data_IF_352437860800
#
_entry.id   IF_352437860800
#
_cell.length_a   1.000
_cell.length_b   1.000
_cell.length_c   1.000
_cell.angle_alpha   90.00
_cell.angle_beta   90.00
_cell.angle_gamma   90.00
#
_symmetry.space_group_name_H-M   'P 1'
#
loop_
_entity.id
_entity.type
_entity.pdbx_description
1 polymer ?
#
# COMPACT_ATOMS: atom_id res chain seq x y z
N UNK A 1 12.87 -10.30 -0.74
CA UNK A 1 13.67 -9.51 -1.18
C UNK A 1 12.51 -7.93 -1.41
N UNK A 2 11.38 -8.66 -2.16
CA UNK A 2 10.41 -7.40 -2.42
C UNK A 2 9.62 -7.16 -1.84
N UNK A 3 9.12 -8.09 -0.74
CA UNK A 3 8.88 -7.52 0.32
C UNK A 3 9.00 -6.35 1.32
N UNK A 4 10.15 -6.65 1.98
CA UNK A 4 11.31 -5.75 2.29
C UNK A 4 11.45 -4.74 1.69
N UNK A 5 11.76 -4.83 0.95
CA UNK A 5 11.79 -3.42 -0.06
C UNK A 5 10.85 -2.46 -0.06
N UNK A 6 9.42 -2.86 -0.35
CA UNK A 6 8.34 -2.26 0.35
C UNK A 6 7.97 -1.59 1.43
N UNK A 7 7.43 -2.55 2.16
CA UNK A 7 7.37 -2.46 3.76
C UNK A 7 8.84 -1.59 4.51
N UNK A 8 9.80 -1.24 3.83
CA UNK A 8 10.89 -0.07 4.16
C UNK A 8 10.59 1.20 3.95
N UNK A 9 10.24 0.92 2.45
CA UNK A 9 9.80 2.57 1.69
C UNK A 9 8.48 2.51 2.32
N UNK A 10 7.90 2.16 2.72
CA UNK A 10 6.51 2.21 3.59
C UNK A 10 7.37 2.84 4.75
N UNK A 11 7.48 1.99 5.74
CA UNK A 11 8.25 2.52 7.00
C UNK A 11 9.00 3.93 7.00
N UNK A 12 9.81 4.09 5.60
CA UNK A 12 10.22 5.41 5.54
C UNK A 12 9.69 6.87 5.75
N UNK A 13 8.32 6.29 4.89
CA UNK A 13 6.97 7.89 4.75
C UNK A 13 6.44 8.29 5.98
N UNK A 14 6.39 6.85 6.88
CA UNK A 14 6.76 7.20 8.50
C UNK A 14 7.44 7.87 9.61
N UNK A 15 8.32 8.03 9.16
CA UNK A 15 9.75 8.47 9.95
C UNK A 15 10.23 7.39 10.78
N UNK A 16 9.85 5.98 10.80
CA UNK A 16 9.78 5.06 10.98
C UNK A 16 8.51 5.07 12.64
N UNK A 17 8.04 5.90 12.44
CA UNK A 17 6.78 5.75 13.71
C UNK A 17 7.22 7.03 14.09
N UNK A 18 7.61 7.87 13.56
CA UNK A 18 8.04 9.32 14.96
C UNK A 18 6.65 10.06 15.14
N UNK A 19 6.82 10.27 16.04
CA UNK A 19 5.31 11.37 16.73
C UNK A 19 5.54 12.78 16.00
N UNK A 20 6.50 12.73 15.39
CA UNK A 20 5.56 13.89 14.39
C UNK A 20 5.33 14.17 13.22
N UNK A 21 5.70 12.88 12.91
CA UNK A 21 5.35 12.56 11.40
C UNK A 21 3.59 12.27 11.27
N UNK A 22 2.96 13.26 10.31
CA UNK A 22 1.79 13.33 9.72
C UNK A 22 1.07 12.46 9.48
N UNK A 23 1.53 10.71 8.58
CA UNK A 23 0.91 9.91 8.56
C UNK A 23 0.51 8.98 9.64
N UNK A 24 1.73 9.01 10.35
CA UNK A 24 1.09 8.52 12.04
C UNK A 24 0.40 9.07 13.05
N UNK A 25 0.39 10.01 13.00
CA UNK A 25 -0.68 10.94 13.54
C UNK A 25 -1.90 10.65 13.01
N UNK A 26 -1.85 10.95 11.88
CA UNK A 26 -3.59 10.48 11.19
C UNK A 26 -3.79 9.16 11.33
N UNK A 27 -3.10 8.10 11.51
CA UNK A 27 -3.29 6.74 11.66
C UNK A 27 -3.91 6.49 13.02
N UNK A 28 -3.23 7.03 14.28
CA UNK A 28 -3.00 6.78 15.30
C UNK A 28 -4.52 7.54 15.91
N UNK A 29 -4.40 8.74 15.50
CA UNK A 29 -5.92 9.61 16.14
C UNK A 29 -7.03 8.61 14.92
N UNK A 30 -7.35 7.93 13.85
CA UNK A 30 -8.26 7.08 14.03
C UNK A 30 -8.30 6.24 14.40
N UNK A 31 -7.20 5.43 14.74
CA UNK A 31 -7.80 4.54 15.66
C UNK A 31 -8.37 4.44 16.62
N UNK A 32 -7.82 5.80 17.38
CA UNK A 32 -8.26 6.32 18.76
C UNK A 32 -9.79 6.62 18.50
N UNK A 33 -10.53 7.54 17.49
CA UNK A 33 -11.41 7.58 17.44
C UNK A 33 -12.24 6.43 17.25
N UNK A 34 -11.94 5.51 16.44
CA UNK A 34 -12.53 4.41 16.14
C UNK A 34 -12.46 3.54 17.41
N UNK A 35 -11.75 3.35 18.42
CA UNK A 35 -12.13 2.75 19.66
C UNK A 35 -12.93 3.37 20.54
N UNK A 36 -12.75 4.85 20.44
CA UNK A 36 -13.69 5.95 21.36
C UNK A 36 -14.95 5.56 21.23
N UNK A 37 -15.50 5.51 19.84
CA UNK A 37 -16.22 5.11 19.39
C UNK A 37 -17.65 3.50 19.90
N UNK A 38 -16.44 3.00 19.60
CA UNK A 38 -16.95 1.33 20.28
C UNK A 38 -17.01 1.49 21.51
N UNK A 39 -16.21 1.91 22.57
CA UNK A 39 -16.58 2.36 23.64
C UNK A 39 -18.07 2.76 24.44
N UNK A 40 -17.92 3.63 23.57
CA UNK A 40 -19.64 4.48 23.90
C UNK A 40 -20.60 3.18 23.45
N UNK A 41 -21.35 2.77 22.63
CA UNK A 41 -21.50 1.57 22.36
C UNK A 41 -21.77 0.53 23.51
N UNK A 42 -20.93 0.59 23.73
CA UNK A 42 -20.69 -0.77 24.71
C UNK A 42 -22.00 -0.92 26.13
N UNK A 43 -22.86 -1.43 26.42
CA UNK A 43 -23.61 -2.01 27.73
C UNK A 43 -22.29 -2.30 28.51
N UNK A 44 -22.33 -1.75 29.75
CA UNK A 44 -21.82 -2.21 31.03
C UNK A 44 -21.59 -3.29 31.08
N UNK A 45 -20.44 -3.96 30.81
CA UNK A 45 -20.30 -5.46 31.07
C UNK A 45 -18.95 -5.83 31.72
N UNK A 46 -18.60 -6.61 32.84
CA UNK A 46 -17.81 -7.01 33.34
C UNK A 46 -16.15 -7.34 32.79
N UNK A 47 -15.41 -6.94 33.09
CA UNK A 47 -13.88 -7.14 32.85
C UNK A 47 -13.13 -8.06 32.42
N UNK A 48 -13.37 -9.25 31.62
CA UNK A 48 -12.77 -9.85 31.21
C UNK A 48 -12.66 -10.67 30.02
N UNK A 49 -13.30 -9.62 28.92
CA UNK A 49 -13.76 -10.50 27.53
C UNK A 49 -11.90 -9.71 26.70
N UNK A 50 -11.06 -10.96 26.15
CA UNK A 50 -10.10 -10.04 25.26
C UNK A 50 -9.82 -9.07 24.96
N UNK A 51 -8.72 -8.14 24.35
CA UNK A 51 -8.77 -7.07 23.63
C UNK A 51 -10.07 -7.13 22.44
N UNK A 52 -10.36 -5.42 22.18
CA UNK A 52 -11.67 -5.49 21.18
C UNK A 52 -11.54 -5.65 20.19
N UNK A 53 -11.99 -6.63 19.77
CA UNK A 53 -11.81 -6.82 17.88
C UNK A 53 -12.71 -5.66 17.64
N UNK A 54 -11.75 -4.62 16.70
CA UNK A 54 -12.00 -3.78 16.47
C UNK A 54 -13.15 -3.95 15.45
N UNK A 55 -14.71 -3.28 15.58
CA UNK A 55 -15.62 -3.25 14.87
C UNK A 55 -15.63 -3.55 13.10
N UNK A 56 -15.48 -4.42 12.41
CA UNK A 56 -14.98 -3.86 10.90
C UNK A 56 -16.35 -3.08 10.18
N UNK A 57 -17.41 -3.01 10.94
CA UNK A 57 -19.31 -2.16 10.42
C UNK A 57 -18.57 -1.15 10.32
N UNK A 58 -17.78 -0.76 11.64
CA UNK A 58 -17.95 0.81 11.83
C UNK A 58 -16.66 1.23 10.66
N UNK A 59 -15.14 0.92 10.53
CA UNK A 59 -14.38 1.01 10.31
C UNK A 59 -15.00 1.13 8.33
N UNK A 60 -15.61 0.06 7.77
CA UNK A 60 -16.90 0.20 6.44
C UNK A 60 -17.39 1.27 6.48
N UNK A 61 -18.37 1.89 7.65
CA UNK A 61 -19.11 2.83 7.28
C UNK A 61 -17.92 3.96 7.17
N UNK A 62 -17.10 4.37 7.96
CA UNK A 62 -16.15 5.73 7.75
C UNK A 62 -15.63 5.44 6.70
N UNK A 63 -15.15 4.66 6.34
CA UNK A 63 -14.90 4.95 5.03
C UNK A 63 -15.22 5.16 3.62
N UNK A 64 -16.81 3.83 3.58
CA UNK A 64 -17.44 4.27 2.38
C UNK A 64 -18.06 5.67 2.72
N UNK A 65 -18.45 6.29 3.78
CA UNK A 65 -18.50 7.66 3.85
C UNK A 65 -17.82 8.97 3.10
N UNK A 66 -17.13 8.55 3.54
CA UNK A 66 -15.16 9.59 2.93
C UNK A 66 -15.31 9.49 1.61
N UNK A 67 -15.62 8.27 1.08
CA UNK A 67 -15.65 8.37 -0.77
C UNK A 67 -16.56 8.06 -1.13
N UNK A 68 -17.48 8.64 -1.03
CA UNK A 68 -19.42 8.50 -1.32
C UNK A 68 -20.05 9.67 -1.26
N UNK A 69 -19.70 10.74 -0.68
CA UNK A 69 -20.45 12.06 0.49
C UNK A 69 -19.70 13.00 -0.85
N UNK A 70 -19.93 12.37 -1.96
CA UNK A 70 -19.58 13.68 -3.52
C UNK A 70 -17.64 14.07 -3.82
N UNK A 71 -17.47 14.86 -4.41
CA UNK A 71 -16.34 15.16 -4.79
C UNK A 71 -15.62 15.65 -3.37
N UNK A 72 -13.76 15.09 -3.65
CA UNK A 72 -13.49 15.14 -2.39
C UNK A 72 -12.43 16.35 -3.31
N UNK A 73 -12.15 17.15 -2.16
CA UNK A 73 -11.86 19.08 -2.97
C UNK A 73 -10.20 18.49 -2.23
N UNK A 74 -8.99 18.88 -3.12
CA UNK A 74 -7.80 18.34 -2.26
C UNK A 74 -7.26 19.39 -1.54
N UNK A 75 -8.12 20.77 -1.70
CA UNK A 75 -7.52 21.82 -1.33
C UNK A 75 -7.92 21.84 0.61
N UNK A 76 -8.92 21.06 1.09
CA UNK A 76 -8.74 20.89 2.75
C UNK A 76 -8.37 19.93 3.30
N UNK A 77 -7.27 19.07 2.31
CA UNK A 77 -6.41 18.15 2.80
C UNK A 77 -4.90 18.34 2.31
N UNK A 78 -3.83 18.11 3.67
CA UNK A 78 -2.69 18.47 3.54
C UNK A 78 -2.09 17.47 2.69
N UNK A 79 -1.24 18.59 1.77
CA UNK A 79 -0.42 17.90 0.62
C UNK A 79 1.05 17.80 1.12
N UNK A 80 2.19 16.87 0.47
CA UNK A 80 3.16 16.42 0.50
C UNK A 80 4.07 17.73 -0.14
N UNK A 81 4.91 18.13 0.87
CA UNK A 81 6.03 19.62 -0.05
C UNK A 81 6.44 18.96 -0.55
N UNK A 82 7.06 19.28 -1.88
CA UNK A 82 8.04 18.76 -3.16
C UNK A 82 9.44 18.93 -2.11
N UNK A 83 9.83 18.08 -2.38
CA UNK A 83 11.16 17.82 -1.95
C UNK A 83 12.27 19.31 -2.77
N UNK A 84 12.96 19.70 -1.74
CA UNK A 84 13.75 21.24 -2.21
C UNK A 84 15.05 21.23 -2.87
N UNK A 85 15.16 19.44 -3.86
CA UNK A 85 16.45 18.70 -4.33
C UNK A 85 17.26 18.39 -3.71
N UNK A 86 18.37 18.31 -4.20
CA UNK A 86 19.24 16.90 -3.54
C UNK A 86 20.33 17.80 -2.46
N UNK A 87 20.55 17.53 -1.09
CA UNK A 87 21.48 18.09 -0.28
C UNK A 87 22.37 17.00 0.44
N UNK A 88 23.81 16.70 -0.68
CA UNK A 88 23.95 15.88 -0.30
C UNK A 88 24.70 16.29 1.27
N UNK A 89 24.82 15.31 2.65
CA UNK A 89 25.52 15.25 3.77
C UNK A 89 24.45 16.04 5.03
N UNK A 90 23.61 16.76 3.99
CA UNK A 90 22.60 17.31 5.29
C UNK A 90 21.63 16.28 5.90
N UNK A 91 21.11 16.81 6.93
CA UNK A 91 20.40 15.63 7.92
C UNK A 91 19.07 16.49 7.68
N UNK A 92 18.15 14.83 7.77
CA UNK A 92 16.78 15.46 7.85
C UNK A 92 16.33 16.58 9.20
N UNK A 93 15.89 17.70 9.17
CA UNK A 93 15.32 18.29 10.05
C UNK A 93 13.93 18.51 10.72
N UNK A 94 13.18 17.71 9.65
CA UNK A 94 11.68 16.89 10.28
C UNK A 94 11.17 15.90 9.93
N UNK A 95 10.35 15.13 10.39
CA UNK A 95 9.79 13.87 9.36
C UNK A 95 8.74 14.11 7.87
N UNK A 96 8.45 15.50 8.10
CA UNK A 96 7.63 15.56 6.64
C UNK A 96 8.65 15.92 5.87
N UNK A 97 10.39 16.57 5.79
CA UNK A 97 11.29 16.37 5.40
C UNK A 97 11.69 15.05 4.56
N UNK A 98 11.66 14.01 5.91
CA UNK A 98 12.16 12.65 4.95
C UNK A 98 10.82 11.87 4.12
N UNK A 99 9.86 12.12 4.69
CA UNK A 99 8.55 11.85 3.89
C UNK A 99 8.55 12.73 2.42
N UNK A 100 8.74 13.99 2.31
CA UNK A 100 9.37 14.46 0.85
C UNK A 100 10.05 13.79 -0.02
N UNK A 101 11.31 13.23 0.72
CA UNK A 101 12.33 12.62 0.01
C UNK A 101 11.83 11.35 -0.06
N UNK A 102 11.32 10.50 0.95
CA UNK A 102 10.97 8.98 0.46
C UNK A 102 9.94 8.53 -0.75
N UNK A 103 9.42 9.67 -1.09
CA UNK A 103 7.95 9.59 -2.10
C UNK A 103 8.06 9.49 -3.41
N UNK A 104 9.25 10.05 -3.68
CA UNK A 104 9.48 9.96 -5.14
C UNK A 104 10.42 8.92 -5.49
N UNK A 105 11.25 8.20 -4.62
CA UNK A 105 12.22 6.58 -4.58
C UNK A 105 11.10 5.85 -4.64
N UNK A 106 9.99 6.01 -3.50
CA UNK A 106 8.93 4.94 -3.78
C UNK A 106 7.97 5.47 -4.96
N UNK A 107 7.38 5.88 -5.45
CA UNK A 107 7.05 6.09 -7.12
C UNK A 107 7.99 5.23 -8.07
N UNK A 108 9.02 5.46 -8.29
CA UNK A 108 9.91 5.09 -8.56
C UNK A 108 10.23 4.05 -8.69
N UNK A 109 10.39 3.24 -7.30
CA UNK A 109 10.68 1.76 -7.33
C UNK A 109 9.51 0.70 -7.85
N UNK A 110 7.58 1.62 -6.99
CA UNK A 110 6.44 1.03 -8.24
C UNK A 110 6.81 0.57 -9.20
N UNK A 111 7.32 2.11 -9.99
CA UNK A 111 7.22 2.26 -11.43
C UNK A 111 8.34 1.26 -12.01
N UNK A 112 9.30 0.92 -11.35
CA UNK A 112 10.37 -0.03 -12.11
C UNK A 112 9.87 -1.52 -11.74
N UNK A 113 9.41 -2.23 -10.69
CA UNK A 113 8.99 -3.01 -10.85
C UNK A 113 7.40 -3.29 -10.96
N UNK A 114 6.28 -2.38 -11.56
CA UNK A 114 5.31 -2.86 -12.01
C UNK A 114 5.89 -3.02 -13.46
N UNK A 115 6.58 -2.64 -14.40
CA UNK A 115 7.41 -2.39 -15.39
C UNK A 115 7.48 -4.04 -15.65
N UNK A 116 7.82 -4.94 -14.90
CA UNK A 116 8.14 -6.33 -15.10
C UNK A 116 7.43 -7.37 -15.11
N UNK A 117 6.41 -7.34 -16.06
CA UNK A 117 5.53 -7.72 -16.86
C UNK A 117 5.76 -9.30 -17.26
N UNK A 118 5.00 -10.22 -16.14
CA UNK A 118 5.47 -12.09 -16.42
C UNK A 118 5.80 -12.16 -15.37
N UNK A 119 6.82 -11.10 -14.87
CA UNK A 119 7.60 -11.54 -13.68
C UNK A 119 6.78 -11.81 -11.94
N UNK A 120 6.77 -13.17 -11.92
CA UNK A 120 6.00 -13.68 -10.85
C UNK A 120 6.55 -13.36 -9.63
N UNK A 121 8.09 -12.73 -9.60
CA UNK A 121 8.62 -12.22 -8.15
C UNK A 121 8.35 -10.95 -7.64
N UNK A 122 7.55 -10.00 -8.83
CA UNK A 122 7.03 -8.49 -8.45
C UNK A 122 5.89 -8.94 -7.48
N UNK A 123 5.42 -10.31 -7.01
CA UNK A 123 4.00 -9.89 -6.47
C UNK A 123 3.76 -10.29 -4.95
N UNK A 124 4.95 -10.23 -3.99
CA UNK A 124 4.88 -9.68 -2.87
C UNK A 124 5.47 -8.31 -2.61
N UNK A 125 6.03 -6.91 -3.43
CA UNK A 125 6.32 -6.13 -3.79
C UNK A 125 5.00 -5.27 -3.88
N UNK A 126 3.90 -5.90 -5.04
CA UNK A 126 3.05 -5.33 -5.24
C UNK A 126 1.60 -5.57 -4.31
N UNK A 127 1.83 -6.91 -3.71
CA UNK A 127 0.83 -7.19 -3.05
C UNK A 127 1.14 -6.04 -1.85
N UNK A 128 2.38 -5.88 -0.80
CA UNK A 128 2.85 -4.89 0.29
C UNK A 128 2.17 -3.69 -0.53
N UNK A 129 2.61 -3.12 -1.69
CA UNK A 129 2.38 -1.50 -2.13
C UNK A 129 0.76 -2.05 -1.50
N UNK A 130 0.06 -2.20 -2.91
CA UNK A 130 -1.40 -1.89 -2.79
C UNK A 130 -1.97 -2.51 -1.77
N UNK A 131 -1.85 -3.03 -0.29
CA UNK A 131 -2.79 -3.59 0.96
C UNK A 131 -2.23 -2.07 1.61
N UNK A 132 -1.04 -1.47 1.30
CA UNK A 132 -1.03 -0.23 2.21
C UNK A 132 -1.91 1.09 1.61
N UNK A 133 -1.68 1.45 -0.07
CA UNK A 133 -2.45 1.88 -0.36
C UNK A 133 -4.27 2.07 -0.18
N UNK A 134 -4.66 0.50 -0.10
CA UNK A 134 -5.93 0.36 0.84
C UNK A 134 -5.79 0.61 1.78
N UNK A 135 -5.01 0.41 2.84
CA UNK A 135 -5.51 0.72 4.29
C UNK A 135 -5.15 1.87 4.16
N UNK A 136 -4.70 2.98 3.40
CA UNK A 136 -4.52 4.24 3.71
C UNK A 136 -5.91 4.83 2.99
N UNK A 137 -6.80 4.33 2.29
CA UNK A 137 -8.08 4.68 2.19
C UNK A 137 -8.96 4.93 3.19
N UNK A 138 -8.61 4.13 4.04
CA UNK A 138 -9.56 3.76 5.72
C UNK A 138 -9.25 5.35 6.39
N UNK A 139 -8.46 6.20 5.93
CA UNK A 139 -7.69 7.03 6.94
C UNK A 139 -8.17 8.18 6.25
N UNK A 140 -9.43 9.54 7.01
CA UNK A 140 -9.40 10.07 6.01
C UNK A 140 -8.36 10.97 5.66
N UNK A 141 -7.96 11.77 4.25
CA UNK A 141 -7.14 12.49 4.13
C UNK A 141 -5.36 11.58 3.68
N UNK A 142 -5.54 10.40 4.71
CA UNK A 142 -4.13 9.82 4.38
C UNK A 142 -3.78 9.13 2.63
N UNK A 143 -4.53 8.56 2.23
CA UNK A 143 -4.25 8.58 0.36
C UNK A 143 -4.18 9.63 -0.04
N UNK A 144 -5.14 10.57 0.17
CA UNK A 144 -5.14 12.23 -0.45
C UNK A 144 -3.35 12.51 -0.12
N UNK A 145 -2.79 12.48 0.78
CA UNK A 145 -1.76 13.01 1.14
C UNK A 145 -0.81 12.08 0.30
N UNK A 146 -0.85 11.52 -0.08
CA UNK A 146 0.10 10.50 -0.66
C UNK A 146 0.01 10.35 -2.40
N UNK A 147 -1.44 10.50 -2.92
CA UNK A 147 -1.98 10.34 -4.15
C UNK A 147 -1.21 10.44 -5.43
N UNK A 148 -0.83 11.94 -4.91
CA UNK A 148 0.02 12.41 -6.39
C UNK A 148 1.38 11.56 -6.79
N UNK A 149 1.68 10.63 -5.57
CA UNK A 149 2.94 10.05 -5.86
C UNK A 149 2.88 8.10 -5.74
N UNK A 150 1.70 7.96 -6.22
CA UNK A 150 1.64 6.59 -6.55
C UNK A 150 1.23 6.46 -8.43
N UNK A 151 2.16 5.79 -8.57
CA UNK A 151 2.40 5.86 -10.29
C UNK A 151 0.82 4.93 -10.58
N UNK A 152 -0.36 5.29 -10.77
CA UNK A 152 -1.55 4.78 -10.66
C UNK A 152 -1.53 3.98 -12.27
N UNK A 153 -1.20 4.46 -13.09
CA UNK A 153 -0.84 4.08 -14.58
C UNK A 153 -0.27 2.84 -14.75
N UNK A 154 1.11 2.44 -13.79
CA UNK A 154 2.03 1.28 -14.12
C UNK A 154 1.46 0.26 -12.81
N UNK A 155 0.99 0.51 -11.76
CA UNK A 155 0.10 -0.13 -11.49
C UNK A 155 -1.37 -1.11 -12.19
N UNK A 156 -2.19 -0.25 -12.67
CA UNK A 156 -2.87 -0.49 -13.68
C UNK A 156 -2.47 -1.42 -14.70
N UNK A 157 -1.19 -1.08 -15.30
CA UNK A 157 -0.83 -1.91 -16.56
C UNK A 157 0.15 -3.55 -15.52
N UNK A 158 0.39 -3.10 -14.43
CA UNK A 158 0.80 -4.35 -13.74
C UNK A 158 -0.06 -5.44 -13.31
N UNK A 159 -1.31 -4.90 -13.19
CA UNK A 159 -2.93 -5.21 -12.55
C UNK A 159 -3.19 -6.13 -13.43
N UNK A 160 -3.22 -5.64 -14.73
CA UNK A 160 -3.94 -6.14 -16.36
C UNK A 160 -3.02 -7.14 -16.87
N UNK A 161 -1.48 -7.11 -16.28
CA UNK A 161 -0.42 -8.08 -16.85
C UNK A 161 -0.62 -9.34 -15.74
N UNK A 162 -0.84 -9.38 -14.57
CA UNK A 162 -0.90 -10.31 -13.47
C UNK A 162 -1.24 -12.16 -14.12
N UNK A 163 -0.92 -12.92 -14.34
CA UNK A 163 -1.39 -14.01 -14.15
C UNK A 163 -2.41 -14.44 -13.97
N UNK A 164 -3.23 -14.77 -14.58
CA UNK A 164 -4.97 -15.35 -13.24
C UNK A 164 -5.30 -16.68 -13.23
N UNK A 165 -4.20 -17.40 -13.88
CA UNK A 165 -4.22 -19.24 -13.40
C UNK A 165 -4.11 -19.49 -12.40
N UNK A 166 -5.45 -20.32 -11.80
CA UNK A 166 -5.80 -20.36 -10.39
C UNK A 166 -6.22 -19.49 -9.68
N UNK A 167 -6.84 -18.37 -10.22
CA UNK A 167 -7.64 -17.05 -9.58
C UNK A 167 -8.98 -17.09 -10.21
N UNK A 168 -10.18 -17.34 -9.38
CA UNK A 168 -11.71 -16.58 -10.08
C UNK A 168 -11.63 -15.47 -10.23
N UNK A 169 -12.24 -14.83 -11.14
CA UNK A 169 -13.10 -13.49 -10.98
C UNK A 169 -14.08 -13.44 -9.92
N UNK A 170 -15.18 -14.21 -9.59
CA UNK A 170 -15.81 -14.49 -8.34
C UNK A 170 -14.97 -13.89 -6.65
N UNK A 171 -13.51 -14.40 -7.06
CA UNK A 171 -12.61 -14.35 -5.78
C UNK A 171 -12.53 -12.81 -6.13
N UNK A 172 -11.89 -12.30 -7.02
CA UNK A 172 -11.45 -11.04 -7.16
C UNK A 172 -12.62 -9.95 -7.00
N UNK A 173 -14.02 -10.43 -7.04
CA UNK A 173 -14.83 -9.30 -7.15
C UNK A 173 -15.25 -9.20 -5.50
N UNK A 174 -15.09 -10.48 -4.96
CA UNK A 174 -15.60 -10.49 -3.77
C UNK A 174 -15.47 -9.53 -2.44
N UNK A 175 -16.47 -9.52 -1.75
CA UNK A 175 -16.07 -8.56 -0.58
C UNK A 175 -15.58 -8.62 0.83
N UNK A 176 -15.38 -9.91 0.61
CA UNK A 176 -14.24 -10.87 1.55
C UNK A 176 -12.90 -10.37 1.40
N UNK A 177 -11.53 -11.04 2.44
CA UNK A 177 -10.61 -11.12 2.21
C UNK A 177 -10.15 -12.48 1.43
N UNK A 178 -9.09 -12.00 0.35
CA UNK A 178 -8.96 -13.39 -0.22
C UNK A 178 -7.84 -14.77 0.90
N UNK A 179 -8.90 -15.63 1.09
CA UNK A 179 -8.07 -16.78 2.40
C UNK A 179 -7.78 -17.31 1.42
N UNK A 180 -7.29 -18.11 0.30
CA UNK A 180 -6.91 -18.71 -0.39
C UNK A 180 -5.48 -19.51 0.40
N UNK A 181 -5.89 -20.67 0.51
CA UNK A 181 -4.81 -21.52 1.25
C UNK A 181 -3.48 -21.59 0.06
N UNK A 182 -2.70 -21.66 0.58
CA UNK A 182 -1.14 -22.47 -0.76
C UNK A 182 -0.63 -23.42 0.60
N UNK A 183 0.23 -23.85 -0.19
CA UNK A 183 0.71 -25.44 0.60
C UNK A 183 1.34 -25.29 1.86
N UNK A 184 1.28 -24.04 2.54
CA UNK A 184 1.92 -23.63 3.88
C UNK A 184 0.52 -23.38 5.03
N UNK A 185 -0.69 -22.95 3.98
CA UNK A 185 -1.91 -22.61 4.92
C UNK A 185 -2.30 -21.03 4.18
N UNK A 186 -2.83 -20.15 4.96
CA UNK A 186 -3.60 -19.13 4.42
C UNK A 186 -2.70 -17.68 4.37
N UNK A 187 -1.64 -17.88 5.42
CA UNK A 187 -0.64 -16.95 5.61
C UNK A 187 0.40 -16.68 4.55
N UNK A 188 0.88 -15.37 4.02
CA UNK A 188 1.99 -15.35 3.05
C UNK A 188 3.04 -15.11 3.61
N UNK A 189 4.61 -15.50 3.18
CA UNK A 189 5.67 -15.06 3.92
C UNK A 189 5.50 -13.34 4.13
N UNK A 190 4.85 -12.59 3.48
CA UNK A 190 4.98 -11.22 3.51
C UNK A 190 3.95 -10.41 4.35
N UNK A 191 3.11 -11.69 4.85
CA UNK A 191 2.21 -11.15 5.83
C UNK A 191 2.53 -10.94 7.33
N UNK A 192 2.86 -11.64 7.36
CA UNK A 192 4.21 -11.96 8.51
C UNK A 192 4.99 -10.15 8.41
N UNK A 193 5.21 -10.42 7.57
CA UNK A 193 6.44 -8.87 7.36
C UNK A 193 5.37 -7.65 8.12
N UNK A 194 4.77 -7.06 7.50
CA UNK A 194 3.74 -6.22 7.81
C UNK A 194 2.89 -6.12 9.10
N UNK A 195 2.63 -7.48 9.47
CA UNK A 195 2.17 -7.36 10.51
C UNK A 195 2.74 -6.85 12.15
N UNK A 196 1.80 -5.68 12.23
CA UNK A 196 1.78 -4.85 12.97
C UNK A 196 2.04 -3.67 12.91
N UNK A 197 2.41 -3.17 11.72
CA UNK A 197 2.95 -1.97 11.10
C UNK A 197 1.34 -1.34 11.23
N UNK A 198 1.69 -0.07 11.24
CA UNK A 198 -0.18 1.24 11.84
C UNK A 198 -1.50 1.25 11.17
N UNK A 199 -0.81 0.70 9.56
CA UNK A 199 -1.88 0.74 8.84
C UNK A 199 -1.91 -0.75 8.77
N UNK A 200 -1.52 -1.60 8.81
CA UNK A 200 -1.95 -3.40 8.64
C UNK A 200 -3.49 -3.46 9.17
N UNK A 201 -3.61 -3.08 10.55
CA UNK A 201 -5.01 -3.70 10.87
C UNK A 201 -6.28 -3.43 10.01
N UNK A 202 -5.69 -2.23 9.42
CA UNK A 202 -6.83 -1.89 8.09
C UNK A 202 -7.35 -3.07 7.06
N UNK A 203 -6.40 -4.23 6.40
CA UNK A 203 -6.09 -4.54 5.37
C UNK A 203 -6.67 -5.84 6.38
N UNK A 204 -6.25 -6.63 7.39
CA UNK A 204 -6.53 -8.21 7.83
C UNK A 204 -7.67 -8.06 8.03
N UNK A 205 -8.13 -9.26 8.14
CA UNK A 205 -9.27 -9.86 8.92
C UNK A 205 -8.93 -10.14 10.43
N UNK A 206 -9.63 -9.76 11.49
CA UNK A 206 -9.37 -9.21 12.77
C UNK A 206 -8.78 -10.62 13.28
N UNK A 207 -9.10 -11.95 12.94
CA UNK A 207 -8.75 -12.99 12.90
C UNK A 207 -7.89 -14.04 12.24
N UNK A 208 -7.12 -12.93 11.24
CA UNK A 208 -6.58 -13.79 9.93
C UNK A 208 -4.99 -14.13 10.73
N UNK A 209 -4.67 -13.97 11.72
CA UNK A 209 -3.45 -14.13 12.26
C UNK A 209 -3.89 -15.26 13.62
N UNK A 210 -5.00 -15.50 14.00
CA UNK A 210 -5.36 -16.82 15.01
C UNK A 210 -6.09 -18.06 14.27
N UNK A 211 -5.47 -18.82 14.92
CA UNK A 211 -5.71 -20.59 14.26
C UNK A 211 -5.07 -20.94 13.99
N UNK A 212 -4.81 -21.56 12.34
CA UNK A 212 -3.49 -22.28 11.68
C UNK A 212 -3.34 -20.70 10.82
N UNK A 213 -1.57 -21.04 11.67
CA UNK A 213 -0.79 -20.49 11.68
C UNK A 213 0.68 -20.97 11.16
N UNK A 214 1.45 -20.96 10.38
CA UNK A 214 2.84 -21.90 10.51
C UNK A 214 3.57 -21.81 11.76
N UNK A 215 4.47 -22.33 12.01
CA UNK A 215 6.15 -22.64 12.78
C UNK A 215 6.68 -21.46 12.40
N UNK A 216 7.79 -21.00 13.04
CA UNK A 216 8.01 -19.77 12.94
C UNK A 216 8.73 -19.64 11.99
N UNK A 217 9.82 -21.17 11.35
CA UNK A 217 10.55 -21.17 10.30
C UNK A 217 9.95 -21.46 8.86
N UNK A 218 8.73 -21.49 8.88
CA UNK A 218 7.61 -21.32 7.84
C UNK A 218 7.68 -20.24 7.41
N UNK A 219 7.55 -19.22 8.62
CA UNK A 219 7.15 -18.23 8.00
C UNK A 219 7.97 -17.30 7.32
N UNK A 220 8.74 -17.63 6.97
CA UNK A 220 9.88 -16.65 5.82
C UNK A 220 9.79 -18.05 4.46
N UNK A 221 9.42 -19.09 4.66
CA UNK A 221 9.78 -19.88 3.36
C UNK A 221 8.95 -19.45 2.10
N UNK A 222 9.61 -19.38 0.72
CA UNK A 222 9.49 -18.77 -0.16
C UNK A 222 8.96 -20.42 -0.81
N UNK A 223 7.82 -20.23 -1.43
CA UNK A 223 6.94 -21.47 -1.87
C UNK A 223 6.53 -21.09 -3.74
N UNK A 224 6.50 -22.09 -4.55
CA UNK A 224 5.72 -21.40 -6.09
C UNK A 224 4.58 -21.49 -5.56
N UNK A 225 3.93 -22.26 -4.72
CA UNK A 225 2.46 -22.14 -4.16
C UNK A 225 1.39 -20.41 -4.26
N UNK A 226 2.84 -20.34 -3.51
CA UNK A 226 2.15 -18.51 -2.98
C UNK A 226 1.58 -17.51 -3.85
N UNK A 227 2.32 -18.01 -5.71
CA UNK A 227 2.46 -16.93 -6.81
C UNK A 227 0.73 -17.23 -6.78
N UNK A 228 -0.13 -18.04 -6.64
CA UNK A 228 -1.64 -18.38 -7.35
C UNK A 228 -2.30 -17.00 -6.33
N UNK A 229 -2.12 -17.17 -4.70
CA UNK A 229 -2.85 -16.34 -3.82
C UNK A 229 -1.93 -14.80 -3.67
N UNK A 230 -0.82 -15.01 -4.34
CA UNK A 230 -0.27 -13.70 -4.26
C UNK A 230 -1.30 -12.73 -5.28
N UNK A 231 -1.21 -12.90 -6.76
CA UNK A 231 -2.01 -12.67 -7.59
C UNK A 231 -3.44 -12.30 -7.56
N UNK A 232 -3.92 -13.13 -6.80
CA UNK A 232 -5.40 -13.22 -6.31
C UNK A 232 -5.73 -11.72 -5.59
N UNK A 233 -4.83 -12.11 -4.32
CA UNK A 233 -4.56 -10.75 -3.51
C UNK A 233 -4.21 -9.09 -3.87
N UNK A 234 -3.29 -9.64 -4.77
CA UNK A 234 -3.58 -8.06 -5.88
C UNK A 234 -4.35 -7.39 -6.46
N UNK A 235 -5.12 -8.40 -7.30
CA UNK A 235 -6.14 -8.43 -8.35
C UNK A 235 -7.41 -7.92 -7.51
N UNK A 236 -7.61 -8.81 -6.23
CA UNK A 236 -8.91 -8.42 -5.32
C UNK A 236 -8.33 -6.86 -4.66
N UNK A 237 -7.40 -6.53 -4.30
CA UNK A 237 -7.00 -5.03 -3.72
C UNK A 237 -7.08 -3.92 -4.99
N UNK A 238 -6.85 -4.14 -6.37
CA UNK A 238 -6.81 -3.54 -7.62
C UNK A 238 -7.97 -3.32 -7.90
N UNK A 239 -9.12 -4.48 -7.76
CA UNK A 239 -10.78 -4.08 -7.57
C UNK A 239 -11.28 -3.16 -6.27
N UNK A 240 -10.70 -3.19 -5.22
CA UNK A 240 -11.22 -3.09 -4.01
C UNK A 240 -10.94 -1.28 -4.09
N UNK A 241 -9.56 -1.21 -4.70
CA UNK A 241 -9.28 0.16 -4.77
C UNK A 241 -10.06 1.33 -5.99
N UNK A 242 -10.26 0.19 -7.30
CA UNK A 242 -11.49 0.39 -7.97
C UNK A 242 -12.76 1.01 -7.65
N UNK A 243 -13.37 0.41 -6.88
CA UNK A 243 -14.45 0.99 -5.93
C UNK A 243 -14.09 2.56 -5.28
N UNK A 244 -13.42 2.97 -5.24
CA UNK A 244 -13.17 4.24 -5.00
C UNK A 244 -13.67 5.20 -5.83
N UNK A 245 -13.27 4.65 -7.18
CA UNK A 245 -13.64 5.15 -8.37
C UNK A 245 -13.26 7.16 -8.51
N UNK A 246 -12.23 7.07 -8.12
CA UNK A 246 -11.29 8.12 -8.51
C UNK A 246 -9.64 7.61 -9.04
N UNK A 247 -9.02 6.50 -8.61
CA UNK A 247 -7.99 6.63 -9.25
C UNK A 247 -8.00 5.84 -10.39
N UNK A 248 -8.54 4.45 -10.76
CA UNK A 248 -8.45 3.61 -11.28
C UNK A 248 -10.43 3.01 -11.19
N UNK A 249 -10.62 2.34 -12.52
CA UNK A 249 -11.65 1.93 -12.35
C UNK A 249 -11.61 0.24 -13.01
N UNK A 250 -12.89 -0.70 -12.97
CA UNK A 250 -12.63 -1.59 -13.49
C UNK A 250 -13.90 -2.08 -13.91
N UNK A 251 -13.69 -2.77 -15.32
CA UNK A 251 -14.58 -2.87 -15.88
C UNK A 251 -15.00 -4.86 -15.93
N UNK A 252 -16.70 -4.94 -15.60
CA UNK A 252 -16.90 -6.35 -14.99
C UNK A 252 -16.97 -7.08 -16.26
N UNK A 253 -17.05 -6.95 -17.66
CA UNK A 253 -17.43 -7.19 -18.97
C UNK A 253 -16.11 -8.23 -19.13
N UNK A 254 -15.04 -7.12 -19.00
CA UNK A 254 -13.52 -7.48 -20.01
C UNK A 254 -12.55 -7.73 -18.76
N UNK A 255 -12.95 -7.55 -17.74
CA UNK A 255 -12.10 -8.16 -16.26
C UNK A 255 -10.70 -7.00 -16.01
N UNK A 256 -10.88 -5.91 -16.64
CA UNK A 256 -9.45 -5.16 -17.22
C UNK A 256 -9.86 -3.98 -16.34
N UNK A 257 -8.47 -3.47 -15.55
CA UNK A 257 -8.10 -2.43 -14.95
C UNK A 257 -7.83 -1.21 -16.21
N UNK A 258 -8.58 0.36 -15.75
CA UNK A 258 -8.13 1.26 -16.25
C UNK A 258 -7.73 2.28 -15.35
N UNK A 259 -6.79 3.28 -15.76
CA UNK A 259 -6.95 4.86 -14.89
C UNK A 259 -8.36 5.97 -15.27
N UNK A 260 -8.32 6.25 -14.20
CA UNK A 260 -9.52 8.00 -14.31
C UNK A 260 -8.40 8.63 -15.03
N UNK A 261 -9.20 9.44 -15.27
CA UNK A 261 -8.66 10.90 -15.83
C UNK A 261 -7.49 11.69 -15.00
N UNK A 262 -8.26 11.72 -13.71
CA UNK A 262 -7.37 12.28 -12.74
C UNK A 262 -6.39 12.01 -12.84
N UNK A 263 -6.53 10.28 -11.82
CA UNK A 263 -5.18 9.47 -12.26
C UNK A 263 -3.86 9.94 -13.19
N UNK A 264 -4.52 10.34 -14.76
CA UNK A 264 -3.51 10.15 -15.51
C UNK A 264 -2.72 11.48 -14.95
N UNK A 265 -3.95 12.26 -14.90
CA UNK A 265 -3.53 14.24 -14.96
C UNK A 265 -2.20 13.81 -13.51
N UNK A 266 -2.33 13.12 -12.82
CA UNK A 266 -1.01 12.81 -11.51
C UNK A 266 -0.02 12.79 -11.68
N UNK A 267 0.55 11.57 -12.90
CA UNK A 267 1.91 11.06 -13.17
C UNK A 267 2.44 12.44 -13.75
N UNK A 268 2.30 13.20 -15.02
CA UNK A 268 3.09 14.12 -14.80
C UNK A 268 3.66 15.19 -13.65
N UNK A 269 2.52 15.44 -12.63
CA UNK A 269 3.80 15.94 -11.36
C UNK A 269 4.27 15.03 -10.83
N UNK A 270 4.06 14.04 -10.27
CA UNK A 270 5.59 12.47 -9.53
C UNK A 270 6.82 13.06 -10.64
N UNK A 271 6.64 12.76 -12.07
CA UNK A 271 7.55 12.83 -13.08
C UNK A 271 8.59 13.78 -13.37
N UNK A 272 7.70 15.27 -12.53
CA UNK A 272 8.60 16.78 -12.66
C UNK A 272 9.42 16.57 -11.53
N UNK A 273 8.98 15.83 -10.25
CA UNK A 273 9.51 16.19 -8.81
C UNK A 273 10.39 14.45 -8.85
N UNK A 274 10.64 13.61 -9.88
CA UNK A 274 11.89 12.33 -9.84
C UNK A 274 13.33 12.94 -9.73
N UNK A 275 13.94 11.96 -8.78
CA UNK A 275 15.45 12.62 -8.37
C UNK A 275 16.03 12.35 -9.79
N UNK A 276 16.76 13.36 -10.30
CA UNK A 276 17.41 12.55 -11.63
C UNK A 276 18.90 12.58 -10.86
N UNK A 277 19.10 11.73 -11.23
CA UNK A 277 20.45 10.83 -10.92
C UNK A 277 21.43 11.23 -12.05
N UNK A 278 22.20 11.76 -11.64
CA UNK A 278 23.32 12.70 -13.22
C UNK A 278 24.08 11.58 -12.70
N UNK A 279 24.20 10.73 -13.96
CA UNK A 279 25.61 9.47 -14.70
C UNK A 279 26.91 10.21 -14.93
N UNK A 280 27.10 10.24 -13.59
CA UNK A 280 29.01 10.77 -13.76
C UNK A 280 29.83 9.99 -14.90
N UNK A 281 29.42 10.05 -16.19
CA UNK A 281 30.74 9.66 -16.89
C UNK A 281 32.10 9.39 -16.36
N UNK A 282 32.48 8.38 -16.11
CA UNK A 282 34.02 8.26 -15.55
C UNK A 282 34.84 8.39 -17.17
N UNK A 283 35.90 8.97 -17.58
CA UNK A 283 36.68 9.54 -17.82
C UNK A 283 37.31 8.37 -18.83
N UNK A 284 36.87 8.17 -20.10
CA UNK A 284 37.43 7.26 -20.62
C UNK A 284 39.40 7.39 -20.34
N UNK A 285 40.06 6.21 -19.75
CA UNK A 285 41.51 6.27 -20.02
C UNK A 285 42.23 6.53 -20.99
N UNK A 286 43.28 7.67 -21.47
CA UNK A 286 43.76 7.71 -22.29
C UNK A 286 44.93 6.65 -22.72
N UNK A 287 44.56 6.08 -23.79
CA UNK A 287 46.19 4.88 -24.70
C UNK A 287 47.06 5.74 -24.50
N UNK A 288 47.97 5.32 -23.60
CA UNK A 288 49.70 5.37 -23.91
C UNK A 288 49.76 4.25 -24.51
N UNK A 289 50.36 4.46 -25.59
CA UNK A 289 51.51 3.84 -26.52
C UNK A 289 52.95 3.79 -25.99
N UNK A 290 53.65 3.32 -25.36
CA UNK A 290 55.04 2.74 -25.68
C UNK A 290 55.49 1.46 -25.99
#
# INVERSE_FOLDING_TARGET
MGAEIASSLIALMYDFGSDDNHLWKSFQANNEKIRGIQDDDKPQALASDPDPVEDPILKEKIHAKFWRDGPIHTEGFRQVRPHGGDKAEAKFESSDEVTSYILPIWFSSISIVAQKVGDRNILPFMHITLAYIWSSSYVPGALIFVENYVPWAKLVQALNSLSRSGVSDNRIEAKEFPQQQSGTGPQLPEDFLIRGLVWSPYYFPGDFFHGQVVDEDERTLEMPSHAAPRAERCLWLGHKLASLNRYMTYDDKTKRFATTHLASSMADLAAAHTLKLKATRFPEGHSALE
#
